data_IF_944024963518
#
_entry.id   IF_944024963518
#
_cell.length_a   1.000
_cell.length_b   1.000
_cell.length_c   1.000
_cell.angle_alpha   90.00
_cell.angle_beta   90.00
_cell.angle_gamma   90.00
#
_symmetry.space_group_name_H-M   'P 1'
#
loop_
_entity.id
_entity.type
_entity.pdbx_description
1 polymer ?
#
# COMPACT_ATOMS: atom_id res chain seq x y z
N UNK A 1 -34.48 -24.18 -0.24
CA UNK A 1 -35.39 -25.46 -0.37
C UNK A 1 -35.24 -25.58 -2.79
N UNK A 2 -34.60 -26.42 -2.70
CA UNK A 2 -34.56 -26.58 -3.88
C UNK A 2 -35.89 -27.31 -4.64
N UNK A 3 -36.21 -25.99 -5.42
CA UNK A 3 -37.45 -26.51 -6.51
C UNK A 3 -37.21 -27.53 -7.52
N UNK A 4 -36.14 -27.12 -7.94
CA UNK A 4 -35.55 -27.66 -9.26
C UNK A 4 -34.46 -27.81 -9.89
N UNK A 5 -33.69 -28.86 -10.47
CA UNK A 5 -32.43 -29.14 -11.14
C UNK A 5 -32.45 -29.46 -12.93
N UNK A 6 -31.78 -28.49 -13.56
CA UNK A 6 -31.73 -28.77 -14.93
C UNK A 6 -30.15 -29.05 -15.15
N UNK A 7 -30.05 -30.23 -16.02
CA UNK A 7 -28.28 -30.54 -16.07
C UNK A 7 -28.43 -30.96 -17.66
N UNK A 8 -27.49 -30.17 -18.48
CA UNK A 8 -27.28 -30.45 -19.85
C UNK A 8 -25.84 -30.84 -19.73
N UNK A 9 -25.35 -31.68 -20.91
CA UNK A 9 -24.02 -32.07 -21.67
C UNK A 9 -23.08 -32.73 -20.32
N UNK A 10 -23.41 -33.32 -19.67
CA UNK A 10 -22.59 -33.69 -17.67
C UNK A 10 -22.29 -34.88 -17.95
N UNK A 11 -21.50 -35.53 -17.83
CA UNK A 11 -21.18 -36.77 -18.16
C UNK A 11 -21.61 -37.80 -18.67
N UNK A 12 -22.87 -38.65 -18.15
CA UNK A 12 -23.67 -39.45 -19.14
C UNK A 12 -25.00 -38.85 -19.40
N UNK A 13 -24.92 -37.27 -18.72
CA UNK A 13 -26.41 -36.48 -18.84
C UNK A 13 -26.50 -36.22 -20.18
N UNK A 14 -27.13 -36.02 -21.38
CA UNK A 14 -27.15 -35.32 -22.27
C UNK A 14 -28.04 -34.48 -21.75
N UNK A 15 -29.24 -34.06 -21.33
CA UNK A 15 -30.40 -33.46 -21.01
C UNK A 15 -31.42 -34.66 -19.33
N UNK A 16 -31.27 -33.47 -18.40
CA UNK A 16 -32.18 -34.08 -17.14
C UNK A 16 -32.73 -32.69 -16.44
N UNK A 17 -34.08 -33.04 -16.08
CA UNK A 17 -34.94 -31.95 -15.48
C UNK A 17 -35.63 -32.68 -14.70
N UNK A 18 -35.20 -32.19 -13.26
CA UNK A 18 -36.27 -33.08 -12.19
C UNK A 18 -36.98 -31.74 -11.48
N UNK A 19 -37.92 -31.81 -11.11
CA UNK A 19 -38.69 -31.11 -9.52
C UNK A 19 -38.56 -31.46 -8.37
N UNK A 20 -38.57 -31.05 -7.39
CA UNK A 20 -38.60 -31.40 -6.10
C UNK A 20 -39.34 -30.57 -5.02
N UNK A 21 -40.59 -31.91 -4.74
CA UNK A 21 -41.66 -31.27 -4.01
C UNK A 21 -40.95 -31.27 -2.06
N UNK A 22 -41.79 -30.52 -1.46
CA UNK A 22 -41.34 -30.06 -0.10
C UNK A 22 -41.06 -31.45 1.03
N UNK A 23 -40.01 -31.31 1.94
CA UNK A 23 -39.69 -32.75 2.98
C UNK A 23 -39.22 -33.64 2.21
N UNK A 24 -39.19 -34.88 2.24
CA UNK A 24 -38.61 -35.87 1.90
C UNK A 24 -38.38 -36.80 0.74
N UNK A 25 -37.64 -36.38 0.02
CA UNK A 25 -37.50 -36.99 -1.67
C UNK A 25 -36.16 -37.95 -1.48
N UNK A 26 -36.85 -39.18 -2.13
CA UNK A 26 -36.02 -40.41 -2.49
C UNK A 26 -35.50 -40.83 -3.98
N UNK A 27 -34.35 -40.29 -4.24
CA UNK A 27 -33.78 -41.28 -5.56
C UNK A 27 -33.39 -43.00 -5.36
N UNK A 28 -33.79 -43.59 -6.56
CA UNK A 28 -33.69 -44.92 -6.78
C UNK A 28 -33.24 -45.40 -8.11
N UNK A 29 -32.24 -46.69 -8.08
CA UNK A 29 -32.00 -46.43 -9.74
C UNK A 29 -31.59 -48.29 -9.42
N UNK A 30 -31.35 -48.90 -10.77
CA UNK A 30 -30.64 -50.56 -10.82
C UNK A 30 -29.16 -49.62 -11.01
N UNK A 31 -28.27 -48.46 -10.87
CA UNK A 31 -27.46 -48.78 -11.12
C UNK A 31 -26.84 -46.85 -10.05
N UNK A 32 -25.84 -47.58 -8.97
CA UNK A 32 -25.39 -46.19 -8.26
C UNK A 32 -25.10 -44.99 -9.24
N UNK A 33 -24.52 -44.74 -10.34
CA UNK A 33 -24.04 -43.77 -11.21
C UNK A 33 -25.10 -42.68 -11.48
N UNK A 34 -26.24 -43.04 -11.52
CA UNK A 34 -27.79 -41.65 -11.61
C UNK A 34 -27.15 -40.71 -10.56
N UNK A 35 -27.26 -42.05 -9.26
CA UNK A 35 -27.89 -40.86 -8.15
C UNK A 35 -26.28 -40.16 -7.95
N UNK A 36 -24.84 -40.71 -8.34
CA UNK A 36 -23.83 -40.20 -7.93
C UNK A 36 -23.73 -38.98 -8.98
N UNK A 37 -23.92 -39.38 -10.12
CA UNK A 37 -24.14 -37.93 -10.97
C UNK A 37 -24.85 -36.98 -10.67
N UNK A 38 -26.13 -36.62 -10.14
CA UNK A 38 -26.89 -35.84 -9.62
C UNK A 38 -26.25 -35.23 -8.42
N UNK A 39 -25.49 -35.36 -7.29
CA UNK A 39 -24.99 -35.25 -6.24
C UNK A 39 -23.79 -34.59 -6.89
N UNK A 40 -23.15 -34.91 -7.52
CA UNK A 40 -21.45 -34.12 -8.07
C UNK A 40 -21.89 -33.21 -8.75
N UNK A 41 -23.43 -33.12 -9.78
CA UNK A 41 -23.64 -31.82 -10.26
C UNK A 41 -24.12 -30.62 -9.28
N UNK A 42 -25.13 -31.16 -8.52
CA UNK A 42 -25.32 -30.27 -7.35
C UNK A 42 -23.86 -29.96 -6.34
N UNK A 43 -22.90 -30.26 -6.49
CA UNK A 43 -21.96 -30.23 -5.86
C UNK A 43 -21.07 -29.55 -6.45
N UNK A 44 -20.80 -29.01 -7.89
CA UNK A 44 -20.72 -28.02 -8.67
C UNK A 44 -21.19 -26.65 -8.85
N UNK A 45 -22.30 -27.29 -8.74
CA UNK A 45 -23.43 -25.64 -8.53
C UNK A 45 -22.88 -25.19 -7.56
N UNK A 46 -22.70 -25.81 -6.28
CA UNK A 46 -22.27 -25.22 -4.98
C UNK A 46 -20.82 -24.54 -5.15
N UNK A 47 -20.34 -24.51 -6.04
CA UNK A 47 -18.78 -24.06 -6.26
C UNK A 47 -17.61 -25.08 -6.16
N UNK A 48 -17.95 -26.32 -6.19
CA UNK A 48 -16.73 -27.72 -5.97
C UNK A 48 -16.24 -26.97 -7.63
N UNK A 49 -14.59 -27.52 -7.51
CA UNK A 49 -13.92 -27.42 -8.56
C UNK A 49 -14.77 -28.12 -9.54
N UNK A 50 -14.53 -28.06 -11.41
CA UNK A 50 -15.12 -29.18 -12.18
C UNK A 50 -13.52 -29.42 -12.77
N UNK A 51 -13.29 -30.78 -12.64
CA UNK A 51 -12.47 -31.29 -14.09
C UNK A 51 -12.76 -30.90 -15.15
N UNK A 52 -12.06 -31.16 -16.39
CA UNK A 52 -11.93 -30.49 -17.66
C UNK A 52 -12.50 -32.25 -18.21
N UNK A 53 -12.47 -33.13 -17.40
CA UNK A 53 -13.42 -34.63 -18.41
C UNK A 53 -15.12 -34.59 -18.21
N UNK A 54 -15.97 -33.32 -17.32
CA UNK A 54 -17.13 -33.12 -17.11
C UNK A 54 -17.84 -32.87 -17.98
N UNK A 55 -17.63 -32.69 -19.66
CA UNK A 55 -18.50 -32.46 -20.76
C UNK A 55 -18.73 -33.74 -21.11
N UNK A 56 -20.16 -34.01 -21.48
CA UNK A 56 -20.24 -34.82 -22.40
C UNK A 56 -19.79 -35.26 -23.76
N UNK A 57 -20.08 -34.61 -24.48
CA UNK A 57 -19.94 -33.78 -25.75
C UNK A 57 -18.87 -32.86 -25.35
N UNK A 58 -18.05 -32.87 -25.84
CA UNK A 58 -16.12 -32.36 -25.86
C UNK A 58 -16.53 -30.86 -26.82
N UNK A 59 -17.49 -30.96 -27.72
CA UNK A 59 -17.75 -29.65 -28.24
C UNK A 59 -18.80 -28.54 -28.14
N UNK A 60 -19.53 -28.82 -27.09
CA UNK A 60 -20.57 -28.33 -26.35
C UNK A 60 -20.84 -27.88 -24.85
N UNK A 61 -20.94 -26.88 -24.59
CA UNK A 61 -20.93 -26.59 -22.97
C UNK A 61 -21.78 -27.48 -22.26
N UNK A 62 -21.34 -27.32 -21.04
CA UNK A 62 -21.73 -28.30 -19.88
C UNK A 62 -22.65 -27.38 -19.46
N UNK A 63 -24.02 -27.30 -18.88
CA UNK A 63 -24.94 -26.25 -18.07
C UNK A 63 -25.51 -26.96 -17.10
N UNK A 64 -25.02 -26.63 -15.48
CA UNK A 64 -25.70 -26.79 -14.36
C UNK A 64 -26.92 -26.02 -14.26
N UNK A 65 -27.83 -25.76 -13.61
CA UNK A 65 -28.98 -24.65 -13.62
C UNK A 65 -29.85 -25.52 -11.69
N UNK A 66 -29.96 -24.89 -11.06
CA UNK A 66 -30.83 -25.33 -9.77
C UNK A 66 -31.55 -23.77 -9.47
N UNK A 67 -33.18 -24.11 -9.14
CA UNK A 67 -33.93 -23.21 -8.43
C UNK A 67 -34.06 -23.24 -7.36
N UNK A 68 -33.89 -22.72 -5.81
CA UNK A 68 -33.82 -22.04 -4.53
C UNK A 68 -34.83 -21.56 -4.34
N UNK A 69 -35.74 -21.86 -3.26
CA UNK A 69 -36.61 -21.24 -2.56
C UNK A 69 -35.53 -20.68 -1.08
N UNK A 70 -34.99 -19.84 -1.46
CA UNK A 70 -34.71 -19.12 0.03
C UNK A 70 -35.86 -17.89 1.01
N UNK A 71 -36.65 -18.01 0.83
CA UNK A 71 -37.24 -16.98 1.32
C UNK A 71 -37.24 -16.99 3.13
N UNK A 72 -37.04 -18.34 3.76
CA UNK A 72 -37.15 -18.83 4.99
C UNK A 72 -35.66 -18.21 5.43
N UNK A 73 -34.50 -18.43 4.95
CA UNK A 73 -33.20 -18.58 5.26
C UNK A 73 -32.27 -17.09 5.92
N UNK A 74 -33.46 -15.91 5.80
CA UNK A 74 -33.03 -15.03 5.96
C UNK A 74 -31.58 -14.34 5.61
N UNK A 75 -31.19 -14.73 4.22
CA UNK A 75 -30.03 -14.35 3.61
C UNK A 75 -29.93 -12.89 2.99
N UNK A 76 -30.46 -12.40 3.16
CA UNK A 76 -30.96 -11.18 2.30
C UNK A 76 -29.57 -10.05 2.58
N UNK A 77 -28.79 -10.47 4.17
CA UNK A 77 -27.92 -9.67 3.87
C UNK A 77 -26.03 -10.04 3.32
N UNK A 78 -26.09 -11.13 2.99
CA UNK A 78 -25.32 -12.04 2.47
C UNK A 78 -25.28 -11.88 0.98
N UNK A 79 -26.39 -11.68 0.16
CA UNK A 79 -26.80 -10.94 -0.81
C UNK A 79 -26.43 -9.59 -0.76
N UNK A 80 -26.64 -8.58 -0.37
CA UNK A 80 -26.35 -7.11 -0.34
C UNK A 80 -24.94 -7.02 0.08
N UNK A 81 -23.99 -8.13 0.75
CA UNK A 81 -22.66 -7.84 1.29
C UNK A 81 -21.85 -8.08 -0.33
N UNK A 82 -22.20 -9.26 -1.13
CA UNK A 82 -21.56 -9.64 -1.90
C UNK A 82 -22.28 -8.30 -3.70
N UNK A 83 -22.98 -7.42 -3.32
CA UNK A 83 -23.62 -6.77 -4.42
C UNK A 83 -24.36 -7.39 -4.92
N UNK A 84 -25.46 -8.83 -4.70
CA UNK A 84 -26.39 -9.53 -5.53
C UNK A 84 -27.94 -9.18 -5.47
N UNK A 85 -28.39 -9.43 -6.63
CA UNK A 85 -30.09 -9.12 -6.12
C UNK A 85 -30.25 -10.10 -5.57
N UNK A 86 -31.20 -10.13 -4.58
CA UNK A 86 -31.73 -11.33 -3.52
C UNK A 86 -33.22 -11.29 -4.28
N UNK A 87 -33.39 -12.40 -4.38
CA UNK A 87 -34.76 -13.31 -4.60
C UNK A 87 -35.12 -14.03 -3.76
N UNK A 88 -36.82 -14.43 -3.25
CA UNK A 88 -36.89 -15.22 -2.43
C UNK A 88 -36.74 -16.61 -3.33
N UNK A 89 -36.82 -16.59 -4.62
CA UNK A 89 -36.68 -17.93 -5.44
C UNK A 89 -35.23 -17.55 -6.29
N UNK A 90 -33.88 -17.77 -6.14
CA UNK A 90 -32.83 -18.01 -6.57
C UNK A 90 -32.68 -18.88 -7.72
N UNK A 91 -31.75 -18.26 -8.65
CA UNK A 91 -31.22 -19.35 -9.73
C UNK A 91 -29.78 -19.23 -9.47
N UNK A 92 -29.32 -20.67 -9.11
CA UNK A 92 -27.84 -20.48 -9.16
C UNK A 92 -27.87 -21.57 -10.72
N UNK A 93 -26.65 -20.73 -11.55
CA UNK A 93 -26.24 -21.48 -12.41
C UNK A 93 -24.64 -21.46 -12.68
N UNK A 94 -24.32 -22.83 -12.90
CA UNK A 94 -23.23 -23.23 -13.34
C UNK A 94 -22.33 -23.68 -15.04
N UNK A 95 -21.87 -22.86 -15.74
CA UNK A 95 -21.43 -23.17 -17.05
C UNK A 95 -19.98 -23.70 -17.16
N UNK A 96 -19.40 -24.87 -17.74
CA UNK A 96 -18.28 -25.12 -18.03
C UNK A 96 -18.23 -24.90 -19.72
N UNK A 97 -17.34 -23.96 -20.21
CA UNK A 97 -17.45 -24.60 -21.74
C UNK A 97 -16.17 -25.39 -22.37
N UNK A 98 -16.37 -25.97 -23.50
CA UNK A 98 -15.06 -27.24 -24.11
C UNK A 98 -13.48 -26.47 -24.16
N UNK A 99 -13.60 -25.43 -23.84
CA UNK A 99 -11.88 -24.81 -23.33
C UNK A 99 -11.57 -25.22 -21.98
N UNK A 100 -12.59 -25.70 -21.10
CA UNK A 100 -12.51 -26.31 -20.06
C UNK A 100 -12.73 -24.36 -18.98
N UNK A 101 -13.13 -23.60 -19.77
CA UNK A 101 -13.62 -21.98 -18.67
C UNK A 101 -14.89 -22.05 -18.21
N UNK A 102 -14.90 -21.91 -16.80
CA UNK A 102 -15.92 -22.10 -15.98
C UNK A 102 -16.66 -20.59 -15.39
N UNK A 103 -17.90 -20.58 -16.08
CA UNK A 103 -18.61 -19.47 -15.25
C UNK A 103 -19.86 -19.73 -13.86
N UNK A 104 -20.09 -18.72 -13.76
CA UNK A 104 -21.31 -19.03 -12.21
C UNK A 104 -21.62 -17.66 -12.52
N UNK A 105 -22.98 -17.89 -12.00
CA UNK A 105 -24.29 -16.58 -12.27
C UNK A 105 -25.26 -17.16 -10.71
N UNK A 106 -25.65 -15.69 -10.62
CA UNK A 106 -26.50 -15.91 -9.34
C UNK A 106 -27.79 -14.88 -10.36
N UNK A 107 -29.21 -15.52 -10.16
CA UNK A 107 -30.26 -14.31 -10.70
C UNK A 107 -29.78 -14.21 -11.97
N UNK A 108 -29.13 -14.55 -12.61
CA UNK A 108 -28.54 -13.81 -14.12
C UNK A 108 -27.23 -12.80 -13.94
N UNK A 109 -26.84 -12.44 -12.66
CA UNK A 109 -25.53 -11.66 -12.68
C UNK A 109 -24.41 -12.42 -12.48
N UNK A 110 -23.38 -12.19 -13.25
CA UNK A 110 -22.07 -13.07 -13.43
C UNK A 110 -21.44 -13.10 -12.07
N UNK A 111 -20.98 -14.62 -11.44
CA UNK A 111 -20.32 -14.28 -10.31
C UNK A 111 -19.21 -14.87 -10.03
N UNK A 112 -18.05 -14.65 -9.04
CA UNK A 112 -16.88 -15.57 -9.24
C UNK A 112 -17.20 -16.91 -8.04
N UNK A 113 -16.58 -17.51 -8.26
CA UNK A 113 -16.40 -19.18 -7.75
C UNK A 113 -16.85 -18.99 -6.06
N UNK A 114 -15.89 -18.02 -5.41
CA UNK A 114 -16.02 -17.83 -3.80
C UNK A 114 -17.24 -17.51 -3.56
N UNK A 115 -17.97 -16.49 -4.36
CA UNK A 115 -19.11 -15.56 -4.22
C UNK A 115 -20.35 -17.00 -4.35
N UNK A 116 -20.12 -18.16 -5.53
CA UNK A 116 -21.14 -19.10 -5.72
C UNK A 116 -21.12 -19.85 -4.22
N UNK A 117 -20.22 -20.49 -3.92
CA UNK A 117 -19.43 -21.26 -2.42
C UNK A 117 -20.40 -20.77 -1.54
N UNK A 118 -19.75 -19.46 -1.02
CA UNK A 118 -20.63 -19.18 0.11
C UNK A 118 -22.16 -18.73 0.00
N UNK A 119 -22.75 -18.45 -1.09
CA UNK A 119 -23.86 -18.35 -0.90
C UNK A 119 -24.71 -20.08 -0.82
N UNK A 120 -24.30 -20.57 -1.71
CA UNK A 120 -24.36 -22.13 -2.29
C UNK A 120 -24.27 -23.10 -0.47
N UNK A 121 -23.04 -22.88 0.41
CA UNK A 121 -23.08 -23.55 1.50
C UNK A 121 -24.11 -23.02 2.62
N UNK A 122 -24.70 -21.93 2.44
CA UNK A 122 -25.67 -22.22 3.06
C UNK A 122 -27.32 -22.08 2.69
N UNK A 123 -27.05 -22.74 1.30
CA UNK A 123 -28.66 -23.16 0.63
C UNK A 123 -28.67 -24.64 0.74
N UNK A 124 -27.98 -25.09 0.50
CA UNK A 124 -27.48 -26.79 0.52
C UNK A 124 -25.95 -27.54 1.50
N UNK A 125 -26.66 -28.24 2.14
CA UNK A 125 -25.55 -28.88 2.80
C UNK A 125 -25.93 -30.70 2.18
N UNK A 126 -24.38 -31.19 1.65
CA UNK A 126 -24.25 -32.42 0.84
C UNK A 126 -23.50 -33.07 2.09
N UNK A 127 -24.14 -34.40 2.04
CA UNK A 127 -23.42 -35.39 2.95
C UNK A 127 -23.31 -36.74 1.80
N UNK A 128 -22.40 -36.94 1.65
CA UNK A 128 -21.50 -38.68 1.10
C UNK A 128 -20.37 -38.94 1.52
N UNK A 129 -20.13 -40.35 1.09
CA UNK A 129 -19.28 -41.40 1.75
C UNK A 129 -17.83 -40.80 2.20
N UNK A 130 -17.71 -40.18 1.03
CA UNK A 130 -16.21 -38.89 1.31
C UNK A 130 -16.05 -37.96 1.90
N UNK A 131 -17.32 -37.40 2.67
CA UNK A 131 -16.68 -35.61 3.22
C UNK A 131 -16.45 -35.89 4.70
N UNK A 132 -16.02 -34.97 4.81
CA UNK A 132 -15.79 -34.53 6.38
C UNK A 132 -16.50 -33.96 6.76
N UNK A 133 -17.42 -35.03 8.05
CA UNK A 133 -18.84 -34.04 8.11
C UNK A 133 -18.38 -32.83 8.87
N UNK A 134 -19.09 -31.65 8.68
CA UNK A 134 -19.42 -30.55 8.93
C UNK A 134 -19.41 -30.57 10.78
N UNK A 135 -20.12 -31.49 11.24
CA UNK A 135 -20.36 -32.23 12.68
C UNK A 135 -18.22 -32.69 13.06
N UNK A 136 -17.84 -32.59 12.42
CA UNK A 136 -16.17 -32.68 12.51
C UNK A 136 -15.57 -30.72 12.59
N UNK A 137 -16.36 -30.39 12.10
CA UNK A 137 -15.18 -28.94 12.13
C UNK A 137 -15.56 -28.51 13.72
N UNK A 138 -14.32 -27.50 14.16
CA UNK A 138 -14.57 -27.05 15.37
C UNK A 138 -14.75 -26.14 15.71
N UNK A 139 -15.61 -25.20 14.51
CA UNK A 139 -16.46 -24.24 14.73
C UNK A 139 -17.70 -24.47 14.72
N UNK A 140 -17.97 -25.21 13.67
CA UNK A 140 -19.27 -26.08 13.63
C UNK A 140 -19.60 -26.52 15.27
N UNK A 141 -18.53 -27.28 16.03
CA UNK A 141 -19.01 -27.78 16.90
C UNK A 141 -19.47 -26.99 18.41
N UNK A 142 -18.77 -26.00 17.92
CA UNK A 142 -18.94 -24.69 19.15
C UNK A 142 -20.10 -24.11 19.11
N UNK A 143 -20.21 -23.83 17.88
CA UNK A 143 -21.86 -23.32 17.53
C UNK A 143 -23.26 -24.36 18.42
N UNK A 144 -22.84 -25.51 17.81
CA UNK A 144 -23.89 -26.31 18.74
C UNK A 144 -23.85 -26.07 19.84
N UNK A 145 -22.44 -26.24 20.50
CA UNK A 145 -22.49 -26.13 22.10
C UNK A 145 -23.28 -24.99 22.60
N UNK A 146 -22.83 -23.78 22.05
CA UNK A 146 -23.32 -22.50 22.29
C UNK A 146 -24.91 -22.70 22.04
N UNK A 147 -25.52 -23.20 21.02
CA UNK A 147 -27.09 -23.17 20.56
C UNK A 147 -27.57 -24.28 21.86
N UNK A 148 -27.15 -25.10 21.71
CA UNK A 148 -27.14 -26.03 23.35
C UNK A 148 -27.50 -25.30 24.50
N UNK A 149 -26.28 -24.72 24.97
CA UNK A 149 -26.41 -23.96 26.10
C UNK A 149 -26.78 -22.68 26.26
N UNK A 150 -27.79 -21.89 25.19
CA UNK A 150 -27.84 -20.71 25.10
C UNK A 150 -26.91 -19.58 25.38
N UNK A 151 -26.00 -19.74 24.88
CA UNK A 151 -25.32 -18.93 25.14
C UNK A 151 -24.83 -18.01 24.27
N UNK A 152 -25.60 -17.55 23.04
CA UNK A 152 -25.72 -16.55 22.08
C UNK A 152 -25.63 -15.25 22.69
N UNK A 153 -26.19 -14.94 23.65
CA UNK A 153 -26.02 -13.62 23.96
C UNK A 153 -25.14 -13.20 24.89
N UNK A 154 -24.26 -14.54 25.15
CA UNK A 154 -22.78 -14.46 26.19
C UNK A 154 -21.64 -14.19 24.83
N UNK A 155 -21.77 -14.78 23.64
CA UNK A 155 -20.92 -14.78 22.84
C UNK A 155 -20.78 -13.44 22.20
N UNK A 156 -22.28 -12.76 22.04
CA UNK A 156 -21.91 -12.03 21.24
C UNK A 156 -21.75 -10.21 21.78
N UNK A 157 -21.86 -10.66 23.48
CA UNK A 157 -21.20 -9.62 24.47
C UNK A 157 -19.60 -9.90 24.43
N UNK A 158 -19.08 -11.20 24.53
CA UNK A 158 -17.85 -11.57 24.56
C UNK A 158 -17.14 -10.79 23.31
N UNK A 159 -17.72 -11.47 22.06
CA UNK A 159 -17.38 -11.27 20.79
C UNK A 159 -17.34 -9.53 20.22
N UNK A 160 -18.14 -8.52 20.75
CA UNK A 160 -18.36 -7.10 20.92
C UNK A 160 -17.08 -6.49 21.95
N UNK A 161 -16.87 -7.08 22.79
CA UNK A 161 -16.19 -6.40 23.53
C UNK A 161 -14.56 -6.66 23.03
N UNK A 162 -14.81 -7.96 22.23
CA UNK A 162 -12.97 -8.56 21.62
C UNK A 162 -12.67 -7.83 20.76
N UNK A 163 -13.84 -7.57 19.48
CA UNK A 163 -13.59 -6.46 18.61
C UNK A 163 -13.46 -5.09 19.42
N UNK A 164 -13.80 -4.61 20.24
CA UNK A 164 -13.55 -3.13 20.83
C UNK A 164 -11.57 -3.29 21.76
N UNK A 165 -11.58 -4.50 22.06
CA UNK A 165 -10.06 -4.83 22.66
C UNK A 165 -9.05 -4.66 21.36
N UNK A 166 -9.18 -5.14 20.21
CA UNK A 166 -8.43 -5.36 18.58
C UNK A 166 -8.23 -4.44 18.21
N UNK A 167 -9.58 -3.17 18.14
CA UNK A 167 -9.36 -2.12 17.44
C UNK A 167 -8.03 -0.69 18.63
N UNK A 168 -8.53 -1.11 19.73
CA UNK A 168 -7.50 -0.68 20.64
C UNK A 168 -5.90 -1.03 20.59
N UNK A 169 -5.98 -2.35 20.74
CA UNK A 169 -4.74 -2.41 20.53
C UNK A 169 -3.85 -2.23 19.54
N UNK A 170 -4.71 -2.31 18.10
CA UNK A 170 -3.88 -1.80 16.96
C UNK A 170 -3.83 -0.14 16.58
N UNK A 171 -4.59 0.91 18.18
CA UNK A 171 -4.46 2.44 18.41
C UNK A 171 -3.12 2.34 19.15
N UNK A 172 -2.85 1.23 19.97
CA UNK A 172 -1.53 1.66 20.61
C UNK A 172 -0.53 1.49 19.92
N UNK A 173 -0.89 -0.01 19.18
CA UNK A 173 0.75 0.31 17.93
C UNK A 173 0.62 0.79 17.23
N UNK A 174 -0.24 2.15 16.22
CA UNK A 174 -0.11 3.06 15.76
C UNK A 174 0.75 4.16 16.83
N UNK A 175 0.02 4.70 17.60
CA UNK A 175 0.66 5.28 18.94
C UNK A 175 1.92 5.27 18.93
N UNK A 176 2.38 4.26 19.54
CA UNK A 176 4.11 3.81 19.87
C UNK A 176 4.70 4.25 18.79
N UNK A 177 4.03 3.75 17.06
CA UNK A 177 4.88 4.14 16.30
C UNK A 177 5.24 5.52 15.90
N UNK A 178 4.10 6.29 15.80
CA UNK A 178 4.05 8.13 16.02
C UNK A 178 5.01 8.39 16.42
N UNK A 179 5.03 8.10 17.81
CA UNK A 179 5.45 8.66 19.42
C UNK A 179 7.27 8.16 18.84
N UNK A 180 7.85 7.30 18.18
CA UNK A 180 9.00 6.96 17.93
C UNK A 180 9.60 7.49 16.65
N UNK A 181 8.94 8.06 15.92
CA UNK A 181 8.92 8.71 14.46
C UNK A 181 8.99 10.36 15.11
N UNK A 182 8.22 10.74 15.93
CA UNK A 182 8.04 12.15 16.41
C UNK A 182 9.85 12.27 17.33
N UNK A 183 10.16 11.23 18.42
CA UNK A 183 11.54 11.17 18.96
C UNK A 183 12.46 11.63 18.17
N UNK A 184 12.80 10.73 17.01
CA UNK A 184 13.16 10.80 16.01
C UNK A 184 14.01 12.50 15.40
N UNK A 185 12.72 13.10 15.04
CA UNK A 185 12.68 14.20 14.24
C UNK A 185 13.25 15.42 15.40
N UNK A 186 12.51 14.91 16.91
CA UNK A 186 13.11 15.96 18.04
C UNK A 186 14.08 16.12 17.95
N UNK A 187 14.81 15.24 17.82
CA UNK A 187 16.51 15.25 17.93
C UNK A 187 16.90 15.08 16.67
N UNK A 188 16.45 15.23 15.82
CA UNK A 188 17.44 16.19 14.58
C UNK A 188 16.56 17.45 14.34
N UNK A 189 15.76 17.67 14.81
CA UNK A 189 15.92 19.09 15.13
C UNK A 189 16.52 19.74 16.47
N UNK A 190 16.84 19.39 17.61
CA UNK A 190 17.80 19.48 18.16
C UNK A 190 19.36 19.40 18.16
N UNK A 191 19.66 18.64 17.10
CA UNK A 191 21.12 18.88 16.53
C UNK A 191 21.03 19.75 15.32
N UNK A 192 20.22 20.10 14.29
CA UNK A 192 20.66 21.54 13.81
C UNK A 192 20.57 22.40 14.74
N UNK A 193 19.17 22.81 15.87
CA UNK A 193 19.23 23.85 16.16
C UNK A 193 20.69 23.99 17.38
N UNK A 194 21.09 23.21 17.84
CA UNK A 194 22.33 23.48 18.38
C UNK A 194 23.68 23.45 17.33
N UNK A 195 23.45 23.29 16.35
CA UNK A 195 24.82 23.59 15.37
C UNK A 195 24.28 25.06 14.96
N UNK A 196 23.35 25.37 14.68
CA UNK A 196 23.10 26.92 14.52
C UNK A 196 23.18 28.05 15.45
N UNK A 197 23.38 27.18 16.87
CA UNK A 197 23.41 28.21 18.13
C UNK A 197 25.01 28.13 17.92
N UNK A 198 25.83 26.99 17.60
CA UNK A 198 26.95 27.02 17.82
C UNK A 198 28.00 27.76 16.74
N UNK A 199 27.21 27.91 15.62
CA UNK A 199 27.79 28.65 14.83
C UNK A 199 27.75 30.22 14.92
N UNK A 200 27.12 30.68 15.48
CA UNK A 200 27.31 31.97 16.05
C UNK A 200 26.50 33.07 14.94
N UNK A 201 25.97 32.47 13.99
CA UNK A 201 26.21 33.63 12.52
C UNK A 201 25.51 34.82 12.90
N UNK A 202 25.10 35.36 13.81
CA UNK A 202 23.89 36.62 14.01
C UNK A 202 24.90 37.72 14.39
N UNK A 203 26.21 37.85 14.87
CA UNK A 203 27.16 38.56 15.51
C UNK A 203 28.31 39.20 14.19
N UNK A 204 28.40 38.22 13.21
CA UNK A 204 29.52 37.84 11.94
C UNK A 204 29.00 38.79 10.79
N UNK A 205 29.12 40.42 10.52
CA UNK A 205 29.03 41.40 9.07
C UNK A 205 30.12 40.57 8.11
N UNK A 206 29.29 39.61 7.31
CA UNK A 206 29.57 38.83 6.30
C UNK A 206 30.92 40.01 5.44
N UNK A 207 29.98 41.24 5.31
CA UNK A 207 30.53 42.12 4.28
C UNK A 207 31.78 43.05 4.91
N UNK A 208 32.21 42.80 6.15
CA UNK A 208 33.45 42.79 7.02
C UNK A 208 33.89 42.22 7.18
N UNK A 209 33.89 40.89 7.05
CA UNK A 209 34.62 39.92 6.91
C UNK A 209 35.29 39.60 5.55
N UNK A 210 34.59 39.59 4.28
CA UNK A 210 35.03 39.89 2.81
C UNK A 210 35.83 41.18 3.13
N UNK A 211 35.63 42.17 3.65
CA UNK A 211 36.81 43.26 3.21
C UNK A 211 38.36 42.97 3.63
N UNK A 212 38.21 42.11 5.16
CA UNK A 212 39.01 41.73 5.85
C UNK A 212 39.96 40.66 4.99
N UNK A 213 39.22 39.94 4.70
CA UNK A 213 39.86 38.73 3.83
C UNK A 213 40.49 38.91 2.72
N UNK A 214 39.87 40.49 1.97
CA UNK A 214 40.65 40.64 0.96
C UNK A 214 41.87 41.63 1.01
N UNK A 215 41.90 42.16 2.27
CA UNK A 215 42.92 43.00 2.74
C UNK A 215 44.16 42.03 3.15
N UNK A 216 44.05 40.95 4.09
CA UNK A 216 44.81 40.20 4.80
C UNK A 216 45.68 39.10 3.66
N UNK A 217 44.99 38.71 2.25
CA UNK A 217 45.12 38.05 1.09
C UNK A 217 46.33 38.84 0.69
N UNK A 218 45.96 40.17 0.88
CA UNK A 218 46.90 41.02 -0.28
C UNK A 218 48.03 41.73 0.68
N UNK A 219 47.93 41.67 2.08
CA UNK A 219 49.05 41.80 2.95
C UNK A 219 50.39 41.56 2.56
N UNK A 220 50.73 40.29 2.41
CA UNK A 220 52.38 40.17 2.01
C UNK A 220 53.05 41.59 0.90
N UNK A 221 51.76 41.24 -0.16
CA UNK A 221 52.71 42.17 -1.36
C UNK A 221 52.23 43.55 -1.00
N UNK A 222 51.44 44.02 -0.13
CA UNK A 222 51.41 45.25 0.52
C UNK A 222 52.71 45.74 1.03
N UNK A 223 53.39 44.74 2.29
CA UNK A 223 54.28 44.51 2.94
C UNK A 223 55.73 44.67 2.33
N UNK A 224 55.51 44.40 1.49
CA UNK A 224 56.94 44.15 0.82
C UNK A 224 57.09 44.97 -0.33
N UNK A 225 56.20 45.35 -0.92
CA UNK A 225 56.08 47.18 -2.14
C UNK A 225 56.37 47.61 -0.40
N UNK A 226 55.47 47.88 0.34
CA UNK A 226 56.17 49.20 1.06
C UNK A 226 57.50 48.98 1.94
N UNK A 227 58.14 48.18 2.22
CA UNK A 227 59.33 47.93 2.64
C UNK A 227 60.26 48.62 1.61
N UNK A 228 60.25 48.12 -0.07
CA UNK A 228 60.82 48.39 -1.21
C UNK A 228 60.74 49.69 -1.27
N UNK A 229 59.53 50.57 -0.68
CA UNK A 229 59.53 52.24 -0.98
C UNK A 229 60.19 52.62 0.19
N UNK A 230 60.66 52.13 1.19
CA UNK A 230 60.87 52.52 2.08
C UNK A 230 62.73 52.58 2.32
N UNK A 231 63.41 51.12 1.89
CA UNK A 231 64.13 51.17 0.94
C UNK A 231 64.75 52.22 -0.09
N UNK A 232 64.22 52.45 -1.01
CA UNK A 232 64.12 53.45 -2.09
C UNK A 232 64.09 54.87 -1.15
N UNK A 233 63.91 55.49 0.20
CA UNK A 233 64.12 56.56 0.01
C UNK A 233 65.09 56.76 1.13
N UNK A 234 65.27 55.65 1.50
CA UNK A 234 66.58 55.81 2.04
C UNK A 234 68.10 55.63 1.11
N UNK A 235 67.90 55.56 0.25
CA UNK A 235 69.12 55.12 -0.74
C UNK A 235 69.50 56.23 -1.14
N UNK A 236 70.86 56.81 -0.78
CA UNK A 236 71.08 58.15 -1.24
C UNK A 236 72.16 58.09 -2.89
N UNK A 237 72.29 56.79 -2.84
CA UNK A 237 72.76 56.87 -4.23
C UNK A 237 72.32 56.99 -5.33
N UNK A 238 70.77 56.90 -5.65
CA UNK A 238 69.88 57.33 -6.56
C UNK A 238 69.38 58.56 -6.72
N UNK A 239 69.82 59.16 -8.14
CA UNK A 239 69.07 59.92 -8.40
C UNK A 239 67.20 60.00 -7.99
N UNK A 240 67.28 61.16 -7.23
CA UNK A 240 65.89 61.76 -7.06
C UNK A 240 64.89 61.45 -7.94
N UNK A 241 64.92 61.89 -9.71
CA UNK A 241 63.62 61.18 -10.36
C UNK A 241 63.61 60.04 -10.54
N UNK A 242 64.48 59.18 -10.78
CA UNK A 242 64.54 58.22 -10.83
C UNK A 242 63.54 56.86 -9.37
N UNK A 243 63.76 57.35 -8.21
CA UNK A 243 63.36 57.21 -7.01
C UNK A 243 61.58 57.68 -7.41
N UNK A 244 61.55 58.57 -7.86
CA UNK A 244 60.30 59.03 -7.95
C UNK A 244 59.35 58.13 -8.58
N UNK A 245 60.09 57.83 -9.96
CA UNK A 245 59.19 56.87 -10.81
C UNK A 245 59.04 55.67 -10.34
N UNK A 246 60.04 54.64 -9.26
CA UNK A 246 60.01 53.61 -9.04
C UNK A 246 59.69 53.35 -7.62
N UNK A 247 58.94 55.03 -7.30
CA UNK A 247 57.75 54.68 -6.26
C UNK A 247 56.69 55.20 -6.72
N UNK A 248 56.41 55.69 -7.77
CA UNK A 248 54.81 55.45 -8.55
C UNK A 248 54.52 53.88 -8.67
N UNK A 249 55.78 53.43 -9.42
CA UNK A 249 55.44 52.13 -9.79
C UNK A 249 55.25 51.25 -9.01
N UNK A 250 55.53 51.23 -7.68
CA UNK A 250 55.61 50.70 -6.43
C UNK A 250 53.88 51.00 -5.72
N UNK A 251 53.78 51.63 -5.15
CA UNK A 251 52.51 52.72 -5.06
C UNK A 251 51.43 52.34 -5.89
N UNK A 252 51.73 52.32 -7.47
CA UNK A 252 50.21 51.96 -7.86
C UNK A 252 49.89 50.87 -8.35
N UNK A 253 50.75 49.73 -7.80
CA UNK A 253 50.43 48.07 -7.79
C UNK A 253 49.88 47.86 -6.45
N UNK A 254 49.60 49.29 -5.26
CA UNK A 254 49.27 48.36 -4.25
C UNK A 254 47.93 49.53 -4.05
N UNK A 255 48.03 51.24 -4.99
CA UNK A 255 47.22 51.71 -4.40
C UNK A 255 45.78 51.00 -4.34
N UNK A 256 45.36 50.44 -5.59
CA UNK A 256 43.66 50.20 -5.84
C UNK A 256 43.34 48.78 -4.24
N UNK A 257 44.30 48.74 -3.61
CA UNK A 257 44.57 47.89 -2.42
C UNK A 257 43.44 48.59 -1.10
N UNK A 258 43.49 49.98 -1.13
CA UNK A 258 43.00 50.58 0.02
C UNK A 258 42.98 52.06 -0.28
N UNK A 259 42.11 52.42 0.63
CA UNK A 259 41.86 54.12 -0.01
C UNK A 259 42.96 55.01 0.64
N UNK A 260 43.31 54.57 1.84
CA UNK A 260 45.09 55.29 2.25
C UNK A 260 45.79 55.17 1.31
N UNK A 261 46.27 54.21 0.76
CA UNK A 261 47.36 53.76 -0.05
C UNK A 261 47.32 54.55 -1.34
N UNK A 262 46.24 54.60 -2.26
CA UNK A 262 45.23 55.62 -3.25
C UNK A 262 45.67 57.20 -2.75
N UNK A 263 45.12 57.56 -1.98
CA UNK A 263 45.74 59.03 -1.33
C UNK A 263 47.18 59.50 -1.27
N UNK A 264 48.05 58.14 -1.16
CA UNK A 264 49.39 58.64 -1.01
C UNK A 264 50.07 58.23 -2.72
N UNK A 265 49.31 57.65 -3.21
CA UNK A 265 49.91 57.37 -4.64
C UNK A 265 49.33 58.56 -5.31
N UNK A 266 48.20 59.22 -5.09
CA UNK A 266 47.42 60.38 -5.59
C UNK A 266 48.58 61.68 -5.60
N UNK A 267 49.10 61.66 -4.24
CA UNK A 267 50.14 62.74 -3.61
C UNK A 267 51.46 62.99 -4.24
N UNK A 268 52.14 61.93 -4.49
CA UNK A 268 53.12 61.29 -5.05
C UNK A 268 53.39 61.27 -6.33
N UNK A 269 52.06 61.39 -7.22
CA UNK A 269 51.76 61.74 -8.37
C UNK A 269 51.86 63.03 -8.90
N UNK A 270 51.15 63.83 -7.68
CA UNK A 270 51.09 65.27 -8.04
C UNK A 270 52.43 66.27 -7.58
N UNK A 271 53.43 65.27 -6.96
CA UNK A 271 54.85 65.64 -7.36
C UNK A 271 55.90 65.40 -8.37
N UNK A 272 55.42 64.56 -8.89
CA UNK A 272 55.73 63.97 -10.28
C UNK A 272 55.83 64.61 -11.52
N UNK A 273 55.75 65.92 -11.16
CA UNK A 273 55.33 66.94 -12.55
C UNK A 273 57.25 67.79 -12.74
#
# INVERSE_FOLDING_TARGET
MLKSISIKNYVLIDKLNISFNSGFSVITGETGAGKTILVDGLSLLLGKRADLSVNRDKTKKCIIEGVFDIGAYNLKSIFDLNELDYDSETILRREISPSGKSRAFINDSPVNLHQLSKIGSRIIDIHTQHQNLNILDQEFQFEIIDAFSNNIEIVDKFRFIFNQYQDLQRKIEKFKFDKDSLNQSIDYNKFILNELDSANLYEENLEELEKNQVFLSNFEVISEELSFINNLMIDENIGIQTNIQKLLNSLSKISAKTENLNKLYERVLNISI
#
